data_IF_250807449718
#
_entry.id   IF_250807449718
#
_cell.length_a   1.000
_cell.length_b   1.000
_cell.length_c   1.000
_cell.angle_alpha   90.00
_cell.angle_beta   90.00
_cell.angle_gamma   90.00
#
_symmetry.space_group_name_H-M   'P 1'
#
loop_
_entity.id
_entity.type
_entity.pdbx_description
1 polymer ?
#
# COMPACT_ATOMS: atom_id res chain seq x y z
N UNK A 1 -48.32 15.03 4.15
CA UNK A 1 -47.66 15.70 2.98
C UNK A 1 -45.87 15.72 3.30
N UNK A 2 -45.36 16.23 4.51
CA UNK A 2 -44.23 17.02 5.06
C UNK A 2 -43.14 15.70 5.07
N UNK A 3 -43.76 14.53 5.90
CA UNK A 3 -43.09 13.49 6.54
C UNK A 3 -42.16 12.44 5.43
N UNK A 4 -42.53 11.92 4.62
CA UNK A 4 -42.20 11.15 3.05
C UNK A 4 -40.61 11.93 2.70
N UNK A 5 -40.88 13.57 2.43
CA UNK A 5 -39.55 13.93 2.01
C UNK A 5 -38.24 14.16 3.25
N UNK A 6 -38.80 14.52 4.06
CA UNK A 6 -37.71 14.07 5.31
C UNK A 6 -36.82 12.86 5.60
N UNK A 7 -37.51 11.48 5.50
CA UNK A 7 -37.05 9.93 5.08
C UNK A 7 -36.05 9.92 4.03
N UNK A 8 -36.19 10.49 2.91
CA UNK A 8 -35.91 10.38 1.49
C UNK A 8 -34.31 11.00 1.84
N UNK A 9 -34.73 12.99 2.33
CA UNK A 9 -33.49 13.52 2.92
C UNK A 9 -32.18 12.69 3.38
N UNK A 10 -33.27 12.39 4.50
CA UNK A 10 -32.06 11.39 5.65
C UNK A 10 -31.09 9.96 5.14
N UNK A 11 -31.91 9.23 4.06
CA UNK A 11 -30.59 8.28 3.37
C UNK A 11 -29.98 9.07 2.97
N UNK A 12 -29.94 10.00 1.93
CA UNK A 12 -29.04 11.01 1.22
C UNK A 12 -28.16 11.22 1.92
N UNK A 13 -28.22 11.74 2.35
CA UNK A 13 -26.89 12.27 3.55
C UNK A 13 -26.44 10.82 4.55
N UNK A 14 -26.95 10.07 4.25
CA UNK A 14 -26.20 8.56 5.22
C UNK A 14 -25.34 8.07 4.00
N UNK A 15 -25.51 8.32 2.71
CA UNK A 15 -24.83 7.70 1.56
C UNK A 15 -23.47 8.25 1.09
N UNK A 16 -23.18 10.06 1.60
CA UNK A 16 -22.78 10.81 0.90
C UNK A 16 -21.46 10.84 2.49
N UNK A 17 -21.56 10.02 3.68
CA UNK A 17 -20.58 10.06 4.18
C UNK A 17 -19.40 9.11 4.04
N UNK A 18 -19.67 7.90 2.86
CA UNK A 18 -18.50 7.24 2.03
C UNK A 18 -17.33 8.15 1.52
N UNK A 19 -17.70 9.29 0.61
CA UNK A 19 -16.98 10.26 0.18
C UNK A 19 -15.76 10.55 0.50
N UNK A 20 -15.57 10.95 1.40
CA UNK A 20 -14.32 11.37 2.11
C UNK A 20 -13.42 10.56 2.84
N UNK A 21 -12.62 9.73 1.47
CA UNK A 21 -11.44 8.83 1.37
C UNK A 21 -10.50 10.26 1.74
N UNK A 22 -10.17 11.07 2.76
CA UNK A 22 -8.99 11.96 2.74
C UNK A 22 -8.36 10.67 2.71
N UNK A 23 -7.29 10.87 2.12
CA UNK A 23 -6.39 9.82 1.88
C UNK A 23 -5.15 10.02 3.27
N UNK A 24 -5.72 8.95 4.38
CA UNK A 24 -5.05 9.15 5.87
C UNK A 24 -3.38 8.02 5.33
N UNK A 25 -3.87 7.15 4.69
CA UNK A 25 -2.67 6.84 4.18
C UNK A 25 -2.21 7.64 3.40
N UNK A 26 -0.71 7.61 4.32
CA UNK A 26 0.00 8.67 3.45
C UNK A 26 1.75 7.93 2.89
N UNK A 27 1.63 7.94 1.40
CA UNK A 27 2.62 6.88 0.59
C UNK A 27 2.79 7.88 -0.08
N UNK A 28 4.45 8.18 -0.90
CA UNK A 28 5.75 7.18 -0.39
C UNK A 28 6.47 8.21 0.45
N UNK A 29 7.49 7.35 1.67
CA UNK A 29 8.04 8.22 2.33
C UNK A 29 9.75 8.10 2.36
N UNK A 30 11.00 8.70 1.76
CA UNK A 30 11.90 8.23 1.81
C UNK A 30 12.00 8.51 3.37
N UNK A 31 12.98 7.84 4.10
CA UNK A 31 14.09 8.18 5.30
C UNK A 31 13.80 8.12 6.42
N UNK A 32 11.92 8.28 7.04
CA UNK A 32 11.71 8.48 8.37
C UNK A 32 11.18 7.05 8.79
N UNK A 33 11.64 6.58 9.28
CA UNK A 33 10.97 5.29 10.39
C UNK A 33 10.32 5.90 11.10
N UNK A 34 9.86 7.00 11.63
CA UNK A 34 9.18 7.46 13.03
C UNK A 34 7.88 8.12 12.67
N UNK A 35 7.47 8.07 11.27
CA UNK A 35 5.78 8.27 10.53
C UNK A 35 5.18 7.29 11.72
N UNK A 36 4.24 8.02 12.39
CA UNK A 36 2.90 7.78 12.73
C UNK A 36 1.79 7.02 11.84
N UNK A 37 1.98 5.72 12.03
CA UNK A 37 0.74 4.95 11.04
C UNK A 37 -0.33 5.22 11.58
N UNK A 38 -1.83 5.92 10.91
CA UNK A 38 -3.39 5.78 11.01
C UNK A 38 -3.92 4.95 11.12
N UNK A 39 -4.82 4.82 11.45
CA UNK A 39 -5.40 3.91 12.12
C UNK A 39 -6.69 3.26 10.37
N UNK A 40 -5.69 1.96 10.18
CA UNK A 40 -6.92 1.28 8.88
C UNK A 40 -5.35 1.55 7.97
N UNK A 41 -4.05 2.07 8.49
CA UNK A 41 -3.04 2.14 7.26
C UNK A 41 -1.84 0.71 8.23
N UNK A 42 -1.02 0.50 6.85
CA UNK A 42 0.36 -0.48 7.84
C UNK A 42 1.39 0.40 7.20
N UNK A 43 2.41 0.03 7.74
CA UNK A 43 3.85 0.57 7.01
C UNK A 43 4.25 -0.96 6.22
N UNK A 44 4.74 -0.28 5.13
CA UNK A 44 5.63 -1.07 4.62
C UNK A 44 7.10 -0.84 4.27
N UNK A 45 7.72 -1.68 5.00
CA UNK A 45 9.23 -1.19 4.78
C UNK A 45 9.79 -2.48 3.48
N UNK A 46 10.35 -1.61 2.82
CA UNK A 46 10.97 -1.92 1.19
C UNK A 46 12.72 -1.84 1.77
N UNK A 47 13.42 -3.12 1.85
CA UNK A 47 14.47 -3.44 1.49
C UNK A 47 15.15 -3.72 0.29
N UNK A 48 16.48 -3.20 0.18
CA UNK A 48 17.09 -3.30 -0.93
C UNK A 48 18.35 -4.71 -1.00
N UNK A 49 18.46 -5.20 -1.59
CA UNK A 49 19.83 -6.09 -1.32
C UNK A 49 20.88 -5.23 -1.79
N UNK A 50 22.10 -6.17 -1.34
CA UNK A 50 23.07 -4.51 -1.48
C UNK A 50 23.52 -4.70 -2.86
N UNK A 51 23.22 -5.22 -3.83
CA UNK A 51 23.71 -5.30 -5.57
C UNK A 51 22.53 -4.93 -6.49
N UNK A 52 21.59 -4.32 -6.03
CA UNK A 52 19.62 -4.02 -6.25
C UNK A 52 20.34 -2.25 -6.64
N UNK A 53 20.47 -1.91 -7.64
CA UNK A 53 20.74 -0.93 -8.27
C UNK A 53 19.46 -0.16 -8.33
N UNK A 54 18.29 -0.30 -9.03
CA UNK A 54 16.80 0.23 -9.21
C UNK A 54 16.11 -0.85 -8.85
N UNK A 55 14.97 -0.99 -8.21
CA UNK A 55 13.69 -1.83 -8.39
C UNK A 55 12.52 -1.05 -7.88
N UNK A 56 11.02 -1.72 -8.93
CA UNK A 56 10.08 -1.23 -8.61
C UNK A 56 8.67 -2.66 -8.62
N UNK A 57 8.11 -2.39 -7.98
CA UNK A 57 6.59 -3.03 -7.96
C UNK A 57 5.51 -2.55 -8.35
N UNK A 58 4.21 -3.03 -8.14
CA UNK A 58 3.05 -2.02 -8.59
C UNK A 58 2.02 -3.42 -7.44
N UNK A 59 1.60 -2.95 -6.71
CA UNK A 59 0.67 -3.59 -5.87
C UNK A 59 -0.89 -2.74 -6.07
N UNK A 60 -1.82 -3.35 -6.03
CA UNK A 60 -3.19 -3.20 -6.03
C UNK A 60 -4.16 -3.67 -4.89
N UNK A 61 -5.15 -2.89 -4.04
CA UNK A 61 -5.60 -3.43 -3.01
C UNK A 61 -6.82 -3.89 -3.46
N UNK A 62 -7.08 -4.97 -3.37
CA UNK A 62 -8.27 -6.06 -4.12
C UNK A 62 -9.54 -5.35 -3.61
N UNK A 63 -9.73 -4.86 -2.57
CA UNK A 63 -10.75 -4.27 -2.24
C UNK A 63 -11.32 -2.67 -2.25
N UNK A 64 -10.08 -2.11 -2.11
CA UNK A 64 -10.45 -0.67 -2.56
C UNK A 64 -10.01 -0.03 -4.11
N UNK A 65 -9.35 -0.92 -4.79
CA UNK A 65 -8.51 -0.57 -6.11
C UNK A 65 -7.31 0.68 -5.59
N UNK A 66 -7.13 0.86 -4.24
CA UNK A 66 -5.94 1.32 -4.69
C UNK A 66 -4.65 0.96 -5.31
N UNK A 67 -3.63 1.50 -5.84
CA UNK A 67 -2.24 1.23 -6.69
C UNK A 67 -1.10 1.93 -5.96
N UNK A 68 -0.79 1.14 -5.28
CA UNK A 68 0.85 1.71 -4.89
C UNK A 68 1.72 1.68 -5.70
N UNK A 69 2.78 2.24 -5.87
CA UNK A 69 4.01 1.88 -6.21
C UNK A 69 4.87 1.91 -5.53
N UNK A 70 5.75 0.57 -5.31
CA UNK A 70 6.47 0.70 -4.28
C UNK A 70 8.20 0.34 -5.31
N UNK A 71 9.27 0.92 -4.48
CA UNK A 71 10.67 1.46 -4.93
C UNK A 71 11.48 0.64 -4.08
N UNK A 72 13.09 0.53 -4.74
CA UNK A 72 14.34 0.15 -3.59
C UNK A 72 14.99 0.24 -4.63
N UNK A 73 16.30 0.45 -3.96
CA UNK A 73 17.88 0.91 -4.69
C UNK A 73 18.63 1.50 -3.55
N UNK A 74 19.59 -0.12 -3.64
CA UNK A 74 20.64 0.02 -2.75
C UNK A 74 21.32 1.24 -2.86
N UNK A 75 21.37 1.75 -4.26
CA UNK A 75 22.34 3.32 -4.53
C UNK A 75 21.68 4.19 -3.74
N UNK A 76 20.81 4.50 -3.42
CA UNK A 76 19.80 5.66 -3.21
C UNK A 76 19.60 5.97 -1.76
N UNK A 77 18.68 4.84 -1.52
CA UNK A 77 18.86 4.55 0.06
C UNK A 77 18.13 2.89 0.54
N UNK A 78 19.16 2.56 1.08
CA UNK A 78 18.84 1.11 1.77
C UNK A 78 17.63 0.49 2.11
N UNK A 79 16.90 1.10 2.76
CA UNK A 79 15.43 1.05 2.75
C UNK A 79 14.50 2.34 2.97
N UNK A 80 13.31 1.88 2.00
CA UNK A 80 12.09 2.80 2.37
C UNK A 80 11.11 2.36 3.02
N UNK A 81 9.94 3.39 3.31
CA UNK A 81 8.67 3.52 4.07
C UNK A 81 7.70 3.77 3.19
N UNK A 82 6.97 2.99 3.67
CA UNK A 82 5.60 3.65 2.82
C UNK A 82 4.48 3.04 4.14
N UNK A 83 3.22 3.83 3.88
CA UNK A 83 2.21 3.97 4.96
C UNK A 83 0.96 4.07 3.54
N UNK A 84 0.45 2.76 3.60
CA UNK A 84 -0.89 1.99 2.47
C UNK A 84 -1.73 1.55 3.54
N UNK A 85 -2.81 1.68 2.69
CA UNK A 85 -4.03 1.13 3.60
C UNK A 85 -4.03 -0.25 3.96
N UNK A 86 -4.01 -0.76 5.22
CA UNK A 86 -4.45 -2.20 5.25
C UNK A 86 -5.34 -3.10 4.17
N UNK A 87 -4.84 -4.51 3.89
CA UNK A 87 -5.75 -5.01 2.91
C UNK A 87 -4.93 -5.64 2.45
N UNK A 88 -5.65 -6.48 1.50
CA UNK A 88 -4.75 -7.90 0.73
C UNK A 88 -4.75 -7.06 -0.83
N UNK A 89 -3.14 -6.42 -1.42
CA UNK A 89 -3.26 -6.81 -2.52
C UNK A 89 -2.68 -7.59 -3.29
N UNK A 90 -2.71 -7.46 -4.58
CA UNK A 90 -1.99 -8.35 -5.85
C UNK A 90 -0.90 -7.09 -6.20
N UNK A 91 -0.23 -8.41 -6.89
CA UNK A 91 1.22 -7.47 -7.30
C UNK A 91 0.50 -7.58 -9.01
N UNK A 92 0.58 -6.47 -9.41
CA UNK A 92 -0.04 -6.16 -10.67
C UNK A 92 0.95 -6.13 -11.74
N UNK A 93 1.84 -5.22 -11.46
CA UNK A 93 3.71 -5.45 -12.15
C UNK A 93 5.18 -5.62 -10.97
N UNK A 94 6.08 -6.44 -11.56
CA UNK A 94 6.91 -6.49 -11.25
C UNK A 94 8.28 -5.97 -12.21
N UNK A 95 9.25 -5.27 -11.79
CA UNK A 95 10.45 -5.21 -12.67
C UNK A 95 10.92 -6.25 -13.24
N UNK A 96 11.38 -6.50 -14.32
CA UNK A 96 12.19 -7.75 -14.72
C UNK A 96 13.84 -7.92 -14.48
N UNK A 97 14.21 -7.00 -13.85
CA UNK A 97 15.74 -6.62 -13.49
C UNK A 97 15.80 -7.00 -11.75
N UNK A 98 14.34 -7.21 -11.10
CA UNK A 98 14.40 -7.44 -9.72
C UNK A 98 13.44 -9.07 -9.75
N UNK A 99 14.01 -9.43 -8.78
CA UNK A 99 12.86 -10.47 -7.37
C UNK A 99 12.71 -9.83 -6.38
N UNK A 100 11.39 -9.79 -5.75
CA UNK A 100 10.86 -9.38 -4.66
C UNK A 100 10.37 -11.04 -3.45
N UNK A 101 10.73 -10.37 -2.15
CA UNK A 101 10.80 -11.38 -0.98
C UNK A 101 9.87 -10.32 0.01
N UNK A 102 8.41 -11.13 0.75
CA UNK A 102 7.55 -10.60 1.31
C UNK A 102 7.80 -11.61 2.86
N UNK A 103 7.86 -10.46 3.73
CA UNK A 103 8.24 -10.87 5.12
C UNK A 103 9.57 -12.47 5.07
N UNK A 104 10.54 -12.25 4.81
CA UNK A 104 11.17 -13.07 4.34
C UNK A 104 11.54 -13.92 3.68
N UNK A 105 10.54 -14.68 3.32
CA UNK A 105 10.04 -15.76 2.68
C UNK A 105 9.15 -15.99 1.42
N UNK A 106 8.47 -15.50 1.60
CA UNK A 106 7.00 -15.77 0.16
C UNK A 106 7.59 -15.03 -1.06
N UNK A 107 8.10 -15.78 -1.81
CA UNK A 107 8.65 -15.31 -3.39
C UNK A 107 7.38 -14.58 -3.62
N UNK A 108 7.70 -13.19 -4.43
CA UNK A 108 6.32 -12.33 -5.20
C UNK A 108 6.76 -12.67 -6.80
N UNK A 109 5.73 -12.48 -7.69
CA UNK A 109 5.20 -12.61 -9.05
C UNK A 109 4.38 -11.76 -9.06
N UNK A 110 4.34 -11.62 -10.63
CA UNK A 110 2.80 -11.04 -10.98
C UNK A 110 1.96 -12.25 -10.78
N UNK A 111 0.64 -11.30 -10.27
CA UNK A 111 -0.44 -12.57 -9.84
C UNK A 111 -0.10 -12.31 -7.74
N UNK A 112 0.78 -12.53 -7.08
CA UNK A 112 1.21 -12.85 -6.25
C UNK A 112 0.18 -12.31 -5.21
N UNK A 113 -0.48 -12.63 -4.35
CA UNK A 113 -0.84 -11.29 -3.19
C UNK A 113 -0.55 -11.51 -1.76
N UNK A 114 -0.23 -10.46 -1.06
CA UNK A 114 0.22 -10.21 0.45
C UNK A 114 -0.64 -9.59 1.26
N UNK A 115 -0.50 -9.78 2.13
CA UNK A 115 -1.52 -9.51 3.76
C UNK A 115 -0.94 -8.02 3.97
N UNK A 116 -1.31 -7.00 4.27
CA UNK A 116 -0.52 -5.77 4.71
C UNK A 116 -1.53 -5.04 5.78
N UNK A 117 -1.57 -5.70 7.26
CA UNK A 117 -2.30 -5.84 8.27
C UNK A 117 -1.56 -4.80 9.64
N UNK A 118 -0.23 -4.89 9.69
CA UNK A 118 0.37 -4.37 10.71
C UNK A 118 1.79 -3.61 10.49
N UNK A 119 2.31 -4.58 9.96
CA UNK A 119 3.87 -4.22 9.16
C UNK A 119 3.87 -5.23 8.59
N UNK A 120 4.52 -4.66 6.94
CA UNK A 120 4.93 -5.30 5.96
C UNK A 120 6.78 -4.93 5.65
N UNK A 121 7.46 -6.46 5.52
CA UNK A 121 8.58 -6.13 4.79
C UNK A 121 8.94 -6.62 3.39
N UNK A 122 9.15 -6.23 2.47
CA UNK A 122 9.58 -6.22 0.86
C UNK A 122 10.98 -6.54 1.42
N UNK A 123 12.15 -7.20 0.26
CA UNK A 123 12.94 -7.06 -0.13
C UNK A 123 13.32 -7.00 -1.41
N UNK A 124 13.83 -6.52 -2.02
CA UNK A 124 14.21 -6.35 -3.64
C UNK A 124 15.66 -6.72 -3.64
N UNK A 125 15.61 -8.15 -3.83
CA UNK A 125 16.75 -8.74 -4.96
C UNK A 125 17.04 -8.73 -6.57
N UNK A 126 18.55 -9.03 -6.67
CA UNK A 126 18.74 -9.06 -7.72
C UNK A 126 18.86 -10.44 -8.57
#
# INVERSE_FOLDING_TARGET
MCNRILLLLAFFVCSLSMLANVDTCKGPYMMNQSVSVPRGCTKLIVDSGSDMIAGKMTLENTETAEVVNVYGSATYVQSWFFVVSSGTYKVIHLDSNCSARYNGGQKLYEGATIVLSETGYLTFER
#
